data_IF_489596188323
#
_entry.id   IF_489596188323
#
_cell.length_a   1.000
_cell.length_b   1.000
_cell.length_c   1.000
_cell.angle_alpha   90.00
_cell.angle_beta   90.00
_cell.angle_gamma   90.00
#
_symmetry.space_group_name_H-M   'P 1'
#
loop_
_entity.id
_entity.type
_entity.pdbx_description
1 polymer ?
#
# COMPACT_ATOMS: atom_id res chain seq x y z
N UNK A 1 -1.07 -23.64 -49.28
CA UNK A 1 -1.30 -23.46 -47.74
C UNK A 1 -0.20 -24.69 -47.17
N UNK A 2 0.07 -26.27 -48.41
CA UNK A 2 0.35 -26.90 -47.70
C UNK A 2 1.89 -27.07 -47.99
N UNK A 3 2.58 -26.31 -48.79
CA UNK A 3 4.11 -25.28 -48.74
C UNK A 3 4.80 -24.97 -48.01
N UNK A 4 3.95 -24.29 -47.61
CA UNK A 4 4.08 -23.65 -46.14
C UNK A 4 3.88 -24.13 -45.28
N UNK A 5 3.50 -25.12 -45.18
CA UNK A 5 3.52 -26.07 -43.76
C UNK A 5 4.99 -26.80 -43.74
N UNK A 6 5.15 -27.25 -45.00
CA UNK A 6 6.22 -28.12 -45.39
C UNK A 6 7.64 -27.55 -45.32
N UNK A 7 7.81 -26.66 -45.40
CA UNK A 7 8.86 -25.39 -45.66
C UNK A 7 8.87 -25.01 -44.04
N UNK A 8 8.13 -24.71 -43.07
CA UNK A 8 8.22 -24.54 -41.66
C UNK A 8 8.81 -25.74 -41.17
N UNK A 9 8.13 -27.08 -41.30
CA UNK A 9 8.93 -27.73 -40.64
C UNK A 9 10.00 -28.07 -40.92
N UNK A 10 10.69 -27.67 -42.55
CA UNK A 10 12.04 -28.43 -42.43
C UNK A 10 12.92 -27.61 -42.55
N UNK A 11 12.33 -26.34 -42.04
CA UNK A 11 13.17 -24.81 -41.16
C UNK A 11 13.58 -25.20 -39.87
N UNK A 12 12.49 -25.59 -38.96
CA UNK A 12 12.64 -25.74 -37.70
C UNK A 12 13.41 -27.61 -37.39
N UNK A 13 13.62 -28.08 -38.45
CA UNK A 13 14.44 -29.41 -38.13
C UNK A 13 15.94 -29.06 -38.29
N UNK A 14 15.99 -28.15 -39.44
CA UNK A 14 17.36 -27.36 -39.59
C UNK A 14 18.35 -26.88 -38.18
N UNK A 15 16.72 -25.91 -37.93
CA UNK A 15 17.43 -25.18 -36.61
C UNK A 15 17.80 -26.23 -35.43
N UNK A 16 17.11 -27.15 -35.29
CA UNK A 16 17.29 -27.74 -34.52
C UNK A 16 18.82 -28.69 -34.48
N UNK A 17 18.62 -29.02 -36.13
CA UNK A 17 20.16 -29.91 -35.82
C UNK A 17 22.02 -28.72 -35.97
N UNK A 18 21.44 -27.41 -36.33
CA UNK A 18 22.65 -26.14 -35.99
C UNK A 18 22.63 -26.16 -34.35
N UNK A 19 21.42 -26.06 -33.60
CA UNK A 19 21.41 -26.05 -32.53
C UNK A 19 22.19 -27.35 -31.74
N UNK A 20 22.25 -28.73 -32.13
CA UNK A 20 22.96 -29.89 -31.76
C UNK A 20 24.23 -29.93 -31.95
N UNK A 21 24.51 -29.13 -32.75
CA UNK A 21 25.90 -29.08 -33.65
C UNK A 21 27.01 -28.36 -32.62
N UNK A 22 26.34 -26.89 -32.07
CA UNK A 22 27.02 -26.17 -31.69
C UNK A 22 26.45 -25.78 -30.16
N UNK A 23 26.47 -26.45 -29.43
CA UNK A 23 25.94 -26.99 -28.09
C UNK A 23 26.28 -25.99 -26.84
N UNK A 24 27.83 -25.24 -27.04
CA UNK A 24 27.96 -24.27 -26.18
C UNK A 24 27.38 -23.02 -26.52
N UNK A 25 27.52 -22.61 -27.94
CA UNK A 25 26.49 -20.94 -28.77
C UNK A 25 25.47 -20.67 -27.89
N UNK A 26 24.64 -22.22 -28.60
CA UNK A 26 23.04 -22.64 -28.21
C UNK A 26 22.62 -22.78 -27.04
N UNK A 27 23.72 -23.05 -25.79
CA UNK A 27 23.07 -22.99 -24.57
C UNK A 27 23.14 -21.58 -24.16
N UNK A 28 24.28 -20.92 -24.46
CA UNK A 28 24.84 -19.39 -23.85
C UNK A 28 23.39 -18.19 -24.56
N UNK A 29 23.31 -18.58 -26.17
CA UNK A 29 22.03 -17.40 -26.37
C UNK A 29 20.27 -18.07 -26.23
N UNK A 30 20.54 -19.35 -25.28
CA UNK A 30 19.02 -19.68 -24.69
C UNK A 30 18.88 -19.01 -23.77
N UNK A 31 20.48 -19.34 -23.02
CA UNK A 31 20.06 -18.93 -21.17
C UNK A 31 19.82 -17.20 -21.49
N UNK A 32 20.88 -16.52 -22.38
CA UNK A 32 21.20 -15.33 -22.25
C UNK A 32 19.31 -14.75 -22.82
N UNK A 33 18.85 -15.74 -23.91
CA UNK A 33 17.55 -14.76 -24.03
C UNK A 33 16.38 -14.85 -23.01
N UNK A 34 16.48 -16.44 -22.45
CA UNK A 34 15.67 -16.89 -21.31
C UNK A 34 15.87 -15.77 -20.08
N UNK A 35 17.13 -15.03 -19.80
CA UNK A 35 17.44 -14.18 -19.07
C UNK A 35 16.77 -12.85 -18.71
N UNK A 36 16.88 -12.82 -20.38
CA UNK A 36 16.53 -11.25 -20.81
C UNK A 36 15.05 -11.49 -20.70
N UNK A 37 14.12 -12.20 -21.02
CA UNK A 37 12.88 -12.20 -20.78
C UNK A 37 12.44 -12.22 -19.36
N UNK A 38 13.20 -13.02 -18.38
CA UNK A 38 12.76 -13.12 -16.90
C UNK A 38 13.09 -12.11 -16.61
N UNK A 39 13.64 -11.15 -16.92
CA UNK A 39 13.89 -9.70 -16.41
C UNK A 39 13.00 -8.69 -16.90
N UNK A 40 12.60 -8.49 -17.94
CA UNK A 40 11.62 -8.05 -18.73
C UNK A 40 10.43 -8.17 -17.95
N UNK A 41 9.70 -9.72 -17.59
CA UNK A 41 8.47 -10.15 -16.95
C UNK A 41 8.85 -9.52 -15.60
N UNK A 42 10.09 -9.60 -14.80
CA UNK A 42 10.04 -9.14 -13.26
C UNK A 42 9.85 -7.44 -13.10
N UNK A 43 10.64 -7.04 -13.99
CA UNK A 43 9.57 -5.39 -14.28
C UNK A 43 8.54 -5.14 -14.57
N UNK A 44 7.78 -5.83 -15.93
CA UNK A 44 6.65 -5.73 -16.26
C UNK A 44 5.63 -5.85 -14.57
N UNK A 45 6.14 -7.41 -13.90
CA UNK A 45 5.05 -7.34 -12.66
C UNK A 45 5.20 -6.61 -11.63
N UNK A 46 6.83 -6.36 -11.54
CA UNK A 46 7.00 -4.96 -10.66
C UNK A 46 5.89 -3.56 -10.60
N UNK A 47 6.36 -3.01 -12.01
CA UNK A 47 5.64 -1.48 -12.28
C UNK A 47 4.12 -2.23 -12.04
N UNK A 48 3.52 -3.27 -12.51
CA UNK A 48 2.32 -3.36 -12.35
C UNK A 48 1.69 -3.41 -10.96
N UNK A 49 2.69 -4.37 -10.32
CA UNK A 49 2.06 -4.36 -8.77
C UNK A 49 2.35 -3.20 -7.69
N UNK A 50 2.76 -2.27 -8.27
CA UNK A 50 2.84 -0.74 -8.13
C UNK A 50 2.20 0.32 -8.16
N UNK A 51 1.44 -0.21 -9.58
CA UNK A 51 -0.08 0.69 -10.52
C UNK A 51 -1.35 0.33 -10.11
N UNK A 52 -1.16 -1.01 -9.96
CA UNK A 52 -2.53 -1.74 -10.11
C UNK A 52 -3.36 -1.18 -9.05
N UNK A 53 -4.54 -0.98 -9.08
CA UNK A 53 -5.59 -0.94 -8.15
C UNK A 53 -5.66 -2.47 -7.56
N UNK A 54 -5.32 -2.29 -6.05
CA UNK A 54 -5.67 -3.29 -5.15
C UNK A 54 -6.38 -3.08 -3.74
N UNK A 55 -7.51 -3.63 -3.33
CA UNK A 55 -8.10 -3.24 -2.17
C UNK A 55 -6.95 -3.41 -1.23
N UNK A 56 -6.95 -2.22 -0.31
CA UNK A 56 -8.31 -1.36 0.06
C UNK A 56 -7.85 0.05 -0.63
N UNK A 57 -6.71 0.01 -1.68
CA UNK A 57 -6.41 1.03 -2.76
C UNK A 57 -6.91 0.69 -3.79
N UNK A 58 -8.07 0.78 -4.16
CA UNK A 58 -9.00 0.27 -5.30
C UNK A 58 -9.19 1.70 -6.48
N UNK A 59 -8.77 3.15 -6.01
CA UNK A 59 -8.48 3.68 -6.68
C UNK A 59 -7.43 4.73 -6.70
N UNK A 60 -6.15 3.65 -6.79
CA UNK A 60 -4.71 4.61 -6.43
C UNK A 60 -4.05 5.22 -7.82
N UNK A 61 -4.95 5.05 -9.15
CA UNK A 61 -4.70 5.82 -10.11
C UNK A 61 -5.40 7.41 -10.45
N UNK A 62 -6.37 7.31 -9.23
CA UNK A 62 -6.91 8.79 -8.95
C UNK A 62 -6.44 9.39 -7.74
N UNK A 63 -5.63 8.44 -6.83
CA UNK A 63 -5.02 8.91 -5.86
C UNK A 63 -3.50 10.03 -5.40
N UNK A 64 -3.93 11.16 -4.98
CA UNK A 64 -2.44 11.70 -4.95
C UNK A 64 -2.06 11.93 -2.95
N UNK A 65 -1.09 11.25 -2.79
CA UNK A 65 -0.50 11.27 -2.03
C UNK A 65 0.53 12.51 -1.21
N UNK A 66 0.20 13.40 -0.07
CA UNK A 66 1.51 14.13 0.08
C UNK A 66 1.79 13.57 1.43
N UNK A 67 3.03 13.34 1.26
CA UNK A 67 3.90 13.30 2.37
C UNK A 67 4.80 14.31 3.40
N UNK A 68 5.54 15.14 2.53
CA UNK A 68 6.26 16.38 2.74
C UNK A 68 6.08 17.69 2.37
N UNK A 69 5.76 18.65 2.72
CA UNK A 69 6.04 20.23 2.22
C UNK A 69 7.51 20.81 2.26
N UNK A 70 7.76 21.75 1.46
CA UNK A 70 8.72 22.17 1.58
C UNK A 70 8.20 23.89 2.25
N UNK A 71 8.88 24.66 3.12
CA UNK A 71 8.77 25.73 3.96
C UNK A 71 9.97 26.61 3.80
N UNK A 72 9.94 27.70 2.48
CA UNK A 72 10.86 28.89 2.63
C UNK A 72 10.69 29.76 3.47
N UNK A 73 11.96 30.53 4.27
CA UNK A 73 11.44 32.10 4.44
C UNK A 73 11.72 33.22 3.71
N UNK A 74 10.26 33.73 3.68
CA UNK A 74 10.11 35.59 2.73
C UNK A 74 11.47 36.11 2.97
N UNK A 75 11.86 35.89 4.34
CA UNK A 75 13.11 36.98 5.11
C UNK A 75 14.05 36.70 4.82
N UNK A 76 14.78 35.10 4.66
CA UNK A 76 16.18 34.58 4.22
C UNK A 76 16.28 33.16 3.85
N UNK A 77 16.44 33.46 3.10
CA UNK A 77 16.33 32.52 1.25
C UNK A 77 16.88 31.38 1.70
N UNK A 78 18.17 32.06 2.40
CA UNK A 78 18.61 30.43 3.01
C UNK A 78 18.19 29.46 3.89
N UNK A 79 16.97 29.70 4.56
CA UNK A 79 16.33 29.00 5.91
C UNK A 79 15.11 28.60 4.58
N UNK A 80 15.34 26.77 4.92
CA UNK A 80 14.10 25.96 4.10
C UNK A 80 14.06 24.73 4.80
N UNK A 81 13.33 24.49 5.17
CA UNK A 81 12.17 22.74 6.17
C UNK A 81 11.71 22.20 4.95
N UNK A 82 12.20 20.98 5.10
CA UNK A 82 11.67 20.01 3.96
C UNK A 82 11.01 18.87 5.48
N UNK A 83 9.83 18.54 5.65
CA UNK A 83 8.73 17.61 6.44
C UNK A 83 7.86 17.49 6.48
N UNK A 84 7.08 16.83 7.50
CA UNK A 84 5.45 16.36 7.01
C UNK A 84 4.74 17.54 7.67
N UNK A 85 4.00 17.48 7.27
CA UNK A 85 2.85 18.99 7.51
C UNK A 85 2.08 18.94 9.18
N UNK A 86 1.80 19.88 9.75
CA UNK A 86 0.98 19.85 11.13
C UNK A 86 -0.38 19.62 10.35
N UNK A 87 -0.83 18.81 11.20
CA UNK A 87 -2.58 18.60 11.13
C UNK A 87 -3.31 20.21 10.60
N UNK A 88 -3.36 20.76 11.64
CA UNK A 88 -3.54 21.84 11.41
C UNK A 88 -3.77 22.51 9.87
N UNK A 89 -2.40 22.55 10.11
CA UNK A 89 -1.69 23.20 8.56
C UNK A 89 -2.18 22.50 7.23
N UNK A 90 -2.34 21.47 7.63
CA UNK A 90 -2.75 20.37 6.18
C UNK A 90 -3.98 20.66 6.33
N UNK A 91 -5.05 20.72 7.22
CA UNK A 91 -6.32 21.07 7.34
C UNK A 91 -6.70 22.24 6.69
N UNK A 92 -5.99 23.34 6.69
CA UNK A 92 -6.27 24.49 6.21
C UNK A 92 -6.14 24.55 5.13
N UNK A 93 -5.13 23.89 4.36
CA UNK A 93 -4.67 23.76 3.11
C UNK A 93 -5.36 23.44 1.84
N UNK A 94 -5.57 21.86 2.69
CA UNK A 94 -6.18 20.95 1.65
C UNK A 94 -7.62 20.39 1.49
N UNK A 95 -8.18 20.69 3.14
CA UNK A 95 -9.57 20.28 3.28
C UNK A 95 -10.37 21.60 2.45
N UNK A 96 -9.74 22.86 2.54
CA UNK A 96 -10.61 23.50 1.71
C UNK A 96 -10.52 23.97 0.25
N UNK A 97 -9.75 22.78 -0.17
CA UNK A 97 -9.54 22.37 -1.59
C UNK A 97 -10.99 21.89 -2.42
N UNK A 98 -11.62 22.49 -3.60
CA UNK A 98 -12.47 22.30 -3.75
C UNK A 98 -12.70 21.01 -5.15
N UNK A 99 -11.17 20.42 -5.72
CA UNK A 99 -10.78 20.29 -7.04
C UNK A 99 -10.84 18.46 -5.93
N UNK A 100 -10.35 18.04 -5.08
CA UNK A 100 -10.55 16.81 -4.66
C UNK A 100 -11.72 16.22 -4.19
N UNK A 101 -12.19 15.16 -4.78
CA UNK A 101 -13.63 14.80 -3.74
C UNK A 101 -13.44 14.20 -2.69
N UNK A 102 -12.13 13.46 -2.22
CA UNK A 102 -11.78 13.72 -0.65
C UNK A 102 -11.04 13.89 -0.37
N UNK A 103 -10.39 14.28 0.88
CA UNK A 103 -9.65 14.75 1.16
C UNK A 103 -9.18 13.99 2.90
N UNK A 104 -8.52 13.05 3.24
CA UNK A 104 -8.61 12.57 4.20
C UNK A 104 -7.07 12.85 4.22
N UNK A 105 -6.31 13.41 5.92
CA UNK A 105 -4.95 13.65 6.65
C UNK A 105 -4.67 12.61 7.63
N UNK A 106 -3.72 11.84 7.77
CA UNK A 106 -3.29 10.69 8.34
C UNK A 106 -2.17 11.06 9.11
N UNK A 107 -1.17 10.53 9.80
CA UNK A 107 0.14 10.88 10.08
C UNK A 107 1.29 9.90 8.92
N UNK A 108 2.22 10.64 9.06
CA UNK A 108 2.87 9.89 7.99
C UNK A 108 3.68 8.69 8.02
N UNK A 109 3.94 8.17 9.33
CA UNK A 109 4.41 6.82 10.05
C UNK A 109 3.78 6.48 10.75
N UNK A 110 3.31 5.08 10.62
CA UNK A 110 2.72 3.90 11.06
C UNK A 110 3.71 4.05 12.64
N UNK A 111 2.80 4.40 14.07
CA UNK A 111 3.89 4.40 15.30
C UNK A 111 3.87 2.67 15.83
N UNK A 112 4.96 2.27 16.18
CA UNK A 112 4.89 1.15 16.86
C UNK A 112 4.20 1.24 18.61
N UNK A 113 3.07 0.93 18.83
CA UNK A 113 2.45 0.97 20.07
C UNK A 113 2.45 -0.20 21.04
N UNK A 114 1.90 -0.37 22.01
CA UNK A 114 1.69 -1.60 23.26
C UNK A 114 0.14 -1.45 23.48
N UNK A 115 -0.14 -2.42 22.80
CA UNK A 115 -1.72 -3.08 23.17
C UNK A 115 -1.86 -3.55 23.86
N UNK A 116 -2.77 -3.77 24.99
CA UNK A 116 -3.51 -4.49 25.83
C UNK A 116 -4.44 -4.75 26.07
N UNK A 117 -5.57 -5.93 26.62
CA UNK A 117 -6.75 -6.32 27.41
C UNK A 117 -6.20 -5.25 28.45
N UNK A 118 -7.54 -5.08 29.29
CA UNK A 118 -7.18 -4.58 30.89
C UNK A 118 -6.17 -5.87 31.36
N UNK A 119 -5.29 -5.46 32.66
CA UNK A 119 -4.97 -6.60 33.60
C UNK A 119 -4.23 -7.78 32.67
N UNK A 120 -3.93 -7.83 30.75
CA UNK A 120 -3.82 -8.41 29.86
C UNK A 120 -2.12 -8.61 29.84
N UNK A 121 -1.49 -9.22 29.08
CA UNK A 121 0.13 -8.98 28.47
C UNK A 121 -0.20 -7.91 27.55
N UNK A 122 0.89 -7.36 26.78
CA UNK A 122 1.13 -6.19 25.99
C UNK A 122 2.04 -7.12 24.33
N UNK A 123 0.83 -6.24 23.89
CA UNK A 123 0.97 -7.07 22.00
C UNK A 123 1.96 -5.51 21.52
N UNK A 124 2.80 -5.55 20.83
CA UNK A 124 3.11 -4.79 19.83
C UNK A 124 2.51 -4.96 18.87
N UNK A 125 2.09 -3.16 18.53
CA UNK A 125 1.10 -2.74 17.28
C UNK A 125 1.63 -2.04 16.28
N UNK A 126 1.48 -1.64 15.18
CA UNK A 126 1.81 -0.55 14.16
C UNK A 126 -0.13 0.08 14.03
N UNK A 127 0.17 1.51 14.14
CA UNK A 127 -0.43 2.62 14.96
C UNK A 127 -1.06 3.48 13.81
N UNK A 128 -1.43 3.56 12.83
CA UNK A 128 -1.66 4.66 11.87
C UNK A 128 -3.34 5.91 12.22
N UNK A 129 -3.09 6.56 12.64
CA UNK A 129 -3.82 7.80 13.06
C UNK A 129 -4.39 8.62 11.52
N UNK A 130 -5.83 8.63 11.81
CA UNK A 130 -6.39 8.66 10.55
C UNK A 130 -7.76 9.59 10.97
N UNK A 131 -8.02 10.61 10.16
CA UNK A 131 -9.81 11.52 9.85
C UNK A 131 -10.79 10.02 9.74
N UNK A 132 -12.08 10.71 9.56
CA UNK A 132 -13.43 10.00 8.99
C UNK A 132 -13.29 9.73 7.14
N UNK A 133 -12.54 10.43 6.89
CA UNK A 133 -12.53 10.57 5.25
C UNK A 133 -11.40 9.66 4.93
N UNK A 134 -10.26 9.09 6.01
CA UNK A 134 -9.98 7.88 5.36
C UNK A 134 -10.54 6.02 5.08
N UNK A 135 -11.89 6.28 5.58
CA UNK A 135 -12.62 5.24 5.50
C UNK A 135 -13.09 5.42 4.27
N UNK A 136 -13.44 6.61 3.46
CA UNK A 136 -14.08 6.93 2.08
C UNK A 136 -12.67 6.75 1.00
N UNK A 137 -11.76 6.98 1.49
CA UNK A 137 -10.58 6.83 0.33
C UNK A 137 -10.27 5.05 -0.22
N UNK A 138 -10.17 4.61 1.31
CA UNK A 138 -9.72 3.27 1.48
C UNK A 138 -10.70 2.43 1.42
N UNK A 139 -11.29 1.10 0.75
CA UNK A 139 -12.60 0.43 0.79
C UNK A 139 -11.64 -1.17 1.29
N UNK A 140 -11.56 -0.70 2.70
CA UNK A 140 -11.55 -1.96 3.64
C UNK A 140 -12.86 -2.51 3.56
N UNK A 141 -12.51 -3.93 3.65
CA UNK A 141 -13.59 -5.20 4.43
C UNK A 141 -14.20 -5.18 5.68
N UNK A 142 -14.79 -4.69 6.14
CA UNK A 142 -14.99 -5.30 7.51
C UNK A 142 -15.78 -6.30 7.77
N UNK A 143 -15.03 -7.09 8.65
CA UNK A 143 -15.49 -8.66 9.31
C UNK A 143 -16.82 -8.33 9.99
N UNK A 144 -16.87 -7.10 11.25
CA UNK A 144 -17.45 -6.93 12.23
C UNK A 144 -17.56 -5.25 12.55
N UNK A 145 -18.98 -4.87 13.11
CA UNK A 145 -18.62 -3.26 13.11
C UNK A 145 -18.48 -2.36 12.23
N UNK A 146 -18.46 -1.53 11.65
CA UNK A 146 -18.52 0.15 10.76
C UNK A 146 -16.97 0.68 11.70
N UNK A 147 -16.32 1.53 10.37
CA UNK A 147 -15.47 2.75 10.54
C UNK A 147 -16.63 3.61 11.10
N UNK A 148 -15.25 4.55 12.18
CA UNK A 148 -15.63 5.84 13.02
C UNK A 148 -16.12 6.85 11.95
N UNK A 149 -17.33 7.81 12.17
CA UNK A 149 -17.60 8.29 11.54
C UNK A 149 -17.83 10.16 11.74
N UNK A 150 -17.63 11.19 11.04
CA UNK A 150 -17.19 12.41 11.27
C UNK A 150 -17.93 13.03 12.88
N UNK A 151 -18.68 12.06 13.05
CA UNK A 151 -19.38 13.10 14.19
C UNK A 151 -18.65 12.20 15.44
N UNK A 152 -17.59 11.22 15.30
CA UNK A 152 -16.95 10.39 15.95
C UNK A 152 -15.62 11.15 16.18
N UNK A 153 -15.30 11.39 15.30
CA UNK A 153 -14.16 12.18 15.52
C UNK A 153 -13.97 13.63 15.80
N UNK A 154 -15.23 14.59 15.33
CA UNK A 154 -15.41 15.72 16.38
C UNK A 154 -15.34 15.83 17.80
N UNK A 155 -15.96 14.69 17.93
CA UNK A 155 -16.13 14.59 19.38
C UNK A 155 -14.99 14.18 20.35
N UNK A 156 -13.82 13.55 19.84
CA UNK A 156 -12.85 12.96 20.03
C UNK A 156 -12.75 11.77 20.39
N UNK A 157 -13.88 10.66 20.16
CA UNK A 157 -14.66 9.19 20.46
C UNK A 157 -13.05 8.39 20.64
N UNK A 158 -12.79 7.85 21.30
CA UNK A 158 -12.36 7.11 21.66
C UNK A 158 -12.23 5.65 20.71
N UNK A 159 -12.17 5.53 19.60
CA UNK A 159 -12.19 4.44 18.75
C UNK A 159 -11.48 4.30 17.70
N UNK A 160 -11.41 2.78 17.71
CA UNK A 160 -10.08 2.13 17.24
C UNK A 160 -11.04 1.16 16.14
N UNK A 161 -10.18 1.27 14.63
CA UNK A 161 -10.64 -0.18 13.87
C UNK A 161 -9.11 -0.91 14.12
N UNK A 162 -9.32 -2.27 14.19
CA UNK A 162 -8.36 -3.01 14.55
C UNK A 162 -8.71 -4.56 13.49
N UNK A 163 -7.48 -5.24 12.86
CA UNK A 163 -7.04 -6.12 12.04
C UNK A 163 -7.24 -7.23 12.30
N UNK A 164 -7.95 -8.43 12.11
CA UNK A 164 -8.80 -9.97 12.67
C UNK A 164 -7.20 -10.37 12.77
N UNK A 165 -6.05 -10.27 12.73
CA UNK A 165 -5.02 -10.91 13.56
C UNK A 165 -5.09 -10.13 14.91
N UNK A 166 -4.76 -8.78 14.97
CA UNK A 166 -4.22 -8.69 15.68
C UNK A 166 -5.85 -8.35 17.01
N UNK A 167 -7.04 -8.77 16.47
CA UNK A 167 -8.21 -8.66 17.53
C UNK A 167 -8.03 -10.40 18.07
N UNK A 168 -7.52 -11.56 17.50
CA UNK A 168 -7.08 -12.81 17.61
C UNK A 168 -6.29 -12.59 18.70
N UNK A 169 -5.40 -11.62 18.65
CA UNK A 169 -4.09 -11.94 19.35
C UNK A 169 -4.47 -11.20 20.92
N UNK A 170 -5.10 -9.96 20.72
CA UNK A 170 -5.52 -9.56 21.79
C UNK A 170 -6.46 -10.19 22.77
N UNK A 171 -7.75 -10.97 21.87
CA UNK A 171 -9.11 -11.18 22.37
C UNK A 171 -9.53 -12.68 22.17
N UNK A 172 -8.79 -13.58 21.58
CA UNK A 172 -8.69 -14.82 21.24
C UNK A 172 -9.48 -14.91 20.14
N UNK A 173 -10.27 -13.60 19.56
CA UNK A 173 -11.67 -13.90 18.80
C UNK A 173 -11.53 -13.08 17.72
N UNK A 174 -12.35 -13.13 16.59
CA UNK A 174 -12.25 -11.76 15.63
C UNK A 174 -13.84 -11.12 16.36
N UNK A 175 -14.92 -11.70 16.91
CA UNK A 175 -15.92 -10.78 17.37
C UNK A 175 -15.33 -9.86 18.71
N UNK A 176 -14.91 -8.82 18.31
CA UNK A 176 -14.69 -7.77 19.42
C UNK A 176 -15.10 -6.24 19.38
N UNK A 177 -16.35 -6.32 18.57
CA UNK A 177 -17.34 -4.98 18.48
C UNK A 177 -17.65 -4.59 19.87
N UNK A 178 -17.54 -3.43 20.10
CA UNK A 178 -17.45 -3.22 21.92
C UNK A 178 -16.35 -3.43 22.83
N UNK A 179 -15.40 -4.35 22.53
CA UNK A 179 -14.44 -4.54 23.54
C UNK A 179 -13.89 -3.75 23.46
N UNK A 180 -12.83 -3.43 24.40
CA UNK A 180 -11.50 -2.01 25.13
C UNK A 180 -10.91 -3.16 25.12
N UNK A 181 -9.52 -2.27 24.93
CA UNK A 181 -7.75 -2.53 24.87
C UNK A 181 -7.44 -1.04 25.31
N UNK A 182 -6.64 -1.01 26.28
CA UNK A 182 -5.21 -0.15 25.90
C UNK A 182 -4.06 -0.41 25.25
N UNK A 183 -4.43 1.28 24.45
CA UNK A 183 -2.85 1.56 23.82
C UNK A 183 -2.02 2.44 24.21
N UNK A 184 -0.79 2.03 24.62
CA UNK A 184 -0.26 3.72 25.31
C UNK A 184 -1.33 3.89 26.89
N UNK A 185 -1.50 2.89 27.83
CA UNK A 185 -2.17 3.32 28.68
C UNK A 185 -3.40 3.97 29.05
N UNK A 186 -3.87 4.38 27.35
CA UNK A 186 -5.06 5.26 27.20
C UNK A 186 -6.01 3.72 26.58
N UNK A 187 -7.77 4.69 26.93
CA UNK A 187 -8.79 3.19 26.72
C UNK A 187 -9.18 3.69 25.26
N UNK A 188 -9.46 2.25 24.77
CA UNK A 188 -10.27 2.09 22.92
C UNK A 188 -11.34 1.60 23.01
#
# INVERSE_FOLDING_TARGET
>A
SILVTIMIKLYFKQAFHLLGENKLLSSISIIGTALAIAMIMVIVITLRATIAPFAPETHRDRMLIFRFAGLQSKSNVNWQSNGPIGYNTAKACFKAMTIPEVVSITNIWQETMLAAKPAGEMESCSVLQTDDAFWKIFEFEFLSGKPYDNADFDAGAAKAVISEDMARRLFGTSEVVGKTFLLNHSAY
#
